data_IF_876148462801
#
_entry.id   IF_876148462801
#
_cell.length_a   1.000
_cell.length_b   1.000
_cell.length_c   1.000
_cell.angle_alpha   90.00
_cell.angle_beta   90.00
_cell.angle_gamma   90.00
#
_symmetry.space_group_name_H-M   'P 1'
#
loop_
_entity.id
_entity.type
_entity.pdbx_description
1 polymer ?
#
# COMPACT_ATOMS: atom_id res chain seq x y z
N UNK A 1 53.83 35.44 -32.95
CA UNK A 1 53.71 34.05 -33.27
C UNK A 1 52.50 33.48 -31.96
N UNK A 2 51.24 33.52 -32.08
CA UNK A 2 50.70 32.17 -32.47
C UNK A 2 50.12 31.67 -30.74
N UNK A 3 49.25 31.43 -30.41
CA UNK A 3 48.00 31.39 -30.55
C UNK A 3 47.07 30.69 -29.51
N UNK A 4 46.20 30.76 -29.25
CA UNK A 4 45.21 30.03 -28.30
C UNK A 4 44.04 30.35 -27.45
N UNK A 5 43.30 31.00 -28.72
CA UNK A 5 41.24 31.18 -28.20
C UNK A 5 40.06 29.83 -28.39
N UNK A 6 40.94 28.81 -28.12
CA UNK A 6 40.10 27.79 -28.92
C UNK A 6 40.11 26.65 -27.57
N UNK A 7 40.30 27.16 -26.26
CA UNK A 7 40.15 25.69 -25.10
C UNK A 7 38.82 26.16 -24.19
N UNK A 8 38.30 27.77 -24.38
CA UNK A 8 37.53 28.12 -23.52
C UNK A 8 36.04 27.30 -23.68
N UNK A 9 35.93 26.81 -24.57
CA UNK A 9 34.30 26.78 -25.82
C UNK A 9 34.05 25.65 -25.17
N UNK A 10 34.72 24.51 -25.23
CA UNK A 10 34.82 23.35 -24.74
C UNK A 10 34.12 22.47 -23.37
N UNK A 11 34.89 23.56 -22.50
CA UNK A 11 34.97 23.27 -21.32
C UNK A 11 33.36 23.65 -20.57
N UNK A 12 32.91 25.18 -21.24
CA UNK A 12 31.42 25.39 -20.58
C UNK A 12 30.16 24.95 -21.57
N UNK A 13 30.05 23.96 -22.89
CA UNK A 13 29.57 22.75 -23.31
C UNK A 13 29.10 21.24 -22.26
N UNK A 14 30.36 21.39 -21.82
CA UNK A 14 30.61 19.94 -21.04
C UNK A 14 29.57 20.47 -19.23
N UNK A 15 29.76 21.56 -18.81
CA UNK A 15 29.59 22.20 -17.47
C UNK A 15 27.90 22.41 -17.55
N UNK A 16 27.15 22.60 -19.23
CA UNK A 16 25.81 22.59 -19.11
C UNK A 16 25.03 21.33 -19.07
N UNK A 17 25.49 20.71 -19.80
CA UNK A 17 25.49 18.83 -20.17
C UNK A 17 25.15 18.68 -18.97
N UNK A 18 25.91 18.36 -18.04
CA UNK A 18 26.04 17.92 -16.99
C UNK A 18 24.94 18.52 -15.81
N UNK A 19 24.99 19.94 -15.50
CA UNK A 19 23.74 20.59 -15.18
C UNK A 19 22.38 19.99 -15.64
N UNK A 20 22.11 19.74 -16.73
CA UNK A 20 21.00 18.98 -17.66
C UNK A 20 20.89 17.44 -17.09
N UNK A 21 21.90 16.88 -17.44
CA UNK A 21 21.49 15.80 -16.61
C UNK A 21 21.12 15.73 -15.33
N UNK A 22 22.06 16.38 -14.42
CA UNK A 22 21.74 16.65 -12.96
C UNK A 22 19.82 16.74 -12.57
N UNK A 23 19.06 17.86 -13.58
CA UNK A 23 18.05 18.36 -13.45
C UNK A 23 16.90 17.15 -13.68
N UNK A 24 17.71 16.80 -14.56
CA UNK A 24 16.79 15.32 -15.75
C UNK A 24 16.36 14.36 -14.23
N UNK A 25 18.01 13.86 -13.83
CA UNK A 25 17.85 13.12 -12.85
C UNK A 25 16.84 13.59 -11.54
N UNK A 26 16.60 14.29 -11.03
CA UNK A 26 16.14 15.18 -9.66
C UNK A 26 14.76 15.16 -9.92
N UNK A 27 14.34 15.38 -11.53
CA UNK A 27 13.16 15.46 -11.81
C UNK A 27 12.33 13.69 -11.89
N UNK A 28 12.82 12.98 -12.37
CA UNK A 28 12.86 11.39 -12.38
C UNK A 28 12.36 11.06 -10.61
N UNK A 29 13.34 11.40 -9.76
CA UNK A 29 13.06 11.07 -8.93
C UNK A 29 11.93 11.59 -7.70
N UNK A 30 11.66 12.54 -7.92
CA UNK A 30 10.37 12.88 -7.69
C UNK A 30 8.96 12.82 -8.04
N UNK A 31 8.96 11.97 -9.13
CA UNK A 31 7.86 11.73 -9.52
C UNK A 31 6.90 9.72 -8.81
N UNK A 32 8.29 9.35 -8.27
CA UNK A 32 8.15 8.08 -7.18
C UNK A 32 7.67 8.63 -6.14
N UNK A 33 6.70 9.43 -5.33
CA UNK A 33 6.67 9.65 -4.48
C UNK A 33 5.28 9.65 -3.70
N UNK A 34 4.42 9.57 -4.76
CA UNK A 34 2.56 9.89 -4.34
C UNK A 34 2.69 8.11 -4.08
N UNK A 35 2.35 7.94 -2.54
CA UNK A 35 2.21 6.84 -1.92
C UNK A 35 0.45 7.31 -2.05
N UNK A 36 -0.83 6.60 -2.18
CA UNK A 36 -1.91 7.07 -1.79
C UNK A 36 -2.29 7.10 -0.21
N UNK A 37 -2.59 8.39 0.28
CA UNK A 37 -2.96 9.16 1.49
C UNK A 37 -3.50 7.81 1.84
N UNK A 38 -4.01 6.95 2.52
CA UNK A 38 -4.81 6.07 3.57
C UNK A 38 -6.14 7.13 3.75
N UNK A 39 -7.44 7.05 3.76
CA UNK A 39 -8.48 7.98 4.26
C UNK A 39 -8.49 7.79 5.82
N UNK A 40 -8.11 8.15 6.56
CA UNK A 40 -8.28 8.43 7.91
C UNK A 40 -9.62 8.92 8.78
N UNK A 41 -10.29 7.76 8.68
CA UNK A 41 -11.28 8.07 9.32
C UNK A 41 -11.13 7.53 11.14
N UNK A 42 -11.73 8.36 11.82
CA UNK A 42 -11.82 7.97 13.38
C UNK A 42 -11.88 6.86 13.91
N UNK A 43 -10.97 6.07 13.61
CA UNK A 43 -11.09 4.60 14.53
C UNK A 43 -9.55 4.05 14.61
N UNK A 44 -8.69 4.14 15.52
CA UNK A 44 -7.65 2.84 16.16
C UNK A 44 -6.78 2.46 15.37
N UNK A 45 -6.35 3.13 14.17
CA UNK A 45 -5.49 2.61 13.34
C UNK A 45 -6.00 1.44 12.00
N UNK A 46 -7.22 1.25 11.95
CA UNK A 46 -7.66 0.46 10.56
C UNK A 46 -9.42 0.52 10.43
N UNK A 47 -9.78 0.09 9.79
CA UNK A 47 -11.27 0.01 9.05
C UNK A 47 -12.15 -1.40 10.38
N UNK A 48 -13.15 -0.92 11.08
CA UNK A 48 -13.67 -1.55 11.91
C UNK A 48 -14.66 -2.29 10.89
N UNK A 49 -14.90 -3.81 10.64
CA UNK A 49 -15.83 -4.73 9.56
C UNK A 49 -16.10 -5.84 10.54
N UNK A 50 -17.65 -5.46 10.45
CA UNK A 50 -18.52 -6.78 11.21
C UNK A 50 -19.16 -7.94 10.53
N UNK A 51 -18.83 -8.49 10.25
CA UNK A 51 -19.24 -9.58 9.26
C UNK A 51 -20.53 -10.20 10.20
N UNK A 52 -21.63 -9.91 10.19
CA UNK A 52 -22.72 -10.10 10.07
C UNK A 52 -23.83 -11.30 9.11
N UNK A 53 -23.95 -12.02 9.63
CA UNK A 53 -24.68 -12.86 9.01
C UNK A 53 -25.67 -14.43 9.46
N UNK A 54 -25.98 -15.14 8.88
CA UNK A 54 -26.24 -16.84 9.18
C UNK A 54 -24.94 -17.54 9.31
N UNK A 55 -25.44 -18.88 9.20
CA UNK A 55 -24.51 -19.80 9.40
C UNK A 55 -23.20 -19.70 7.74
N UNK A 56 -23.73 -19.63 6.83
CA UNK A 56 -22.47 -18.93 5.94
C UNK A 56 -21.05 -17.72 6.50
N UNK A 57 -21.71 -16.79 7.20
CA UNK A 57 -20.78 -15.89 8.23
C UNK A 57 -20.14 -16.44 9.09
N UNK A 58 -20.72 -17.78 10.02
CA UNK A 58 -20.59 -17.98 11.01
C UNK A 58 -19.44 -19.39 10.46
N UNK A 59 -19.61 -19.75 9.58
CA UNK A 59 -18.37 -20.83 8.79
C UNK A 59 -19.01 -22.37 9.11
N UNK A 60 -20.43 -22.68 9.55
CA UNK A 60 -20.84 -24.27 10.04
C UNK A 60 -19.92 -25.51 9.21
N UNK A 61 -20.10 -24.98 7.85
CA UNK A 61 -19.56 -26.37 6.78
C UNK A 61 -18.23 -25.84 6.65
N UNK A 62 -17.69 -24.76 6.04
CA UNK A 62 -16.24 -24.22 6.48
C UNK A 62 -16.23 -23.58 7.09
N UNK A 63 -14.89 -23.94 8.16
CA UNK A 63 -14.45 -23.43 9.43
C UNK A 63 -13.95 -21.46 9.40
N UNK A 64 -14.70 -20.48 9.50
CA UNK A 64 -14.17 -19.43 8.76
C UNK A 64 -14.65 -18.91 7.49
N UNK A 65 -15.23 -19.86 6.61
CA UNK A 65 -16.27 -19.30 5.88
C UNK A 65 -15.84 -18.55 4.91
N UNK A 66 -16.24 -17.46 4.30
CA UNK A 66 -15.57 -16.59 3.36
C UNK A 66 -14.66 -15.40 4.23
N UNK A 67 -14.53 -15.47 5.32
CA UNK A 67 -14.10 -14.35 6.08
C UNK A 67 -12.32 -14.93 6.01
N UNK A 68 -12.05 -16.20 4.95
CA UNK A 68 -10.17 -16.21 5.46
C UNK A 68 -9.77 -15.42 3.85
N UNK A 69 -10.99 -15.79 2.94
CA UNK A 69 -10.86 -15.03 1.93
C UNK A 69 -10.59 -13.49 1.61
N UNK A 70 -11.79 -12.79 2.26
CA UNK A 70 -11.68 -11.46 2.32
C UNK A 70 -11.07 -11.14 3.78
N UNK A 71 -9.86 -11.68 4.36
CA UNK A 71 -8.90 -10.92 5.28
C UNK A 71 -8.18 -11.26 4.60
N UNK A 72 -7.68 -12.09 3.28
CA UNK A 72 -5.97 -12.35 2.59
C UNK A 72 -6.23 -11.34 1.65
N UNK A 73 -7.45 -11.00 1.19
CA UNK A 73 -7.81 -9.99 0.04
C UNK A 73 -7.16 -8.49 0.90
N UNK A 74 -7.75 -8.44 1.75
CA UNK A 74 -7.86 -6.82 2.89
C UNK A 74 -6.11 -7.05 3.20
N UNK A 75 -5.49 -7.76 3.14
CA UNK A 75 -4.06 -7.86 4.34
C UNK A 75 -3.27 -7.20 2.45
N UNK A 76 -3.37 -8.76 1.46
CA UNK A 76 -2.92 -8.13 0.24
C UNK A 76 -3.13 -6.41 -0.51
N UNK A 77 -4.03 -6.10 -0.30
CA UNK A 77 -4.26 -4.62 -0.72
C UNK A 77 -4.37 -3.63 0.43
N UNK A 78 -2.99 -4.29 1.41
CA UNK A 78 -2.37 -3.65 2.65
C UNK A 78 -3.58 -2.67 3.55
N UNK A 79 -4.66 -2.94 3.63
CA UNK A 79 -5.67 -2.42 4.55
C UNK A 79 -5.67 -3.05 5.51
N UNK A 80 -5.34 -2.39 6.63
CA UNK A 80 -5.79 -2.54 8.02
C UNK A 80 -7.26 -2.12 8.77
N UNK A 81 -7.53 -3.67 9.20
CA UNK A 81 -9.05 -3.90 9.10
C UNK A 81 -9.07 -4.86 10.57
N UNK A 82 -10.28 -4.49 11.27
CA UNK A 82 -10.51 -5.18 12.65
C UNK A 82 -11.63 -5.71 11.88
N UNK A 83 -11.87 -7.56 12.51
CA UNK A 83 -13.07 -7.73 12.65
C UNK A 83 -13.86 -7.57 13.61
N UNK A 84 -14.88 -7.50 13.82
CA UNK A 84 -15.44 -7.19 15.22
C UNK A 84 -16.86 -8.00 15.27
N UNK A 85 -17.22 -8.75 16.30
CA UNK A 85 -18.13 -9.24 16.73
C UNK A 85 -18.34 -9.79 18.49
N UNK A 86 -19.28 -10.45 18.49
CA UNK A 86 -19.34 -11.10 19.91
C UNK A 86 -19.02 -12.72 19.60
N UNK A 87 -19.17 -13.49 18.10
CA UNK A 87 -18.71 -14.25 18.33
C UNK A 87 -17.55 -14.99 17.26
N UNK A 88 -16.68 -15.66 17.93
CA UNK A 88 -15.32 -15.61 17.67
C UNK A 88 -15.27 -17.04 16.96
N UNK A 89 -14.54 -17.63 16.10
CA UNK A 89 -14.09 -19.21 15.31
C UNK A 89 -13.72 -18.78 13.64
N UNK A 90 -13.00 -19.81 13.38
CA UNK A 90 -12.14 -20.02 11.94
C UNK A 90 -11.19 -20.82 12.50
N UNK A 91 -10.10 -21.09 11.39
CA UNK A 91 -8.94 -21.66 11.25
C UNK A 91 -7.38 -20.86 11.78
N UNK A 92 -6.90 -21.42 11.64
CA UNK A 92 -5.21 -20.61 11.90
C UNK A 92 -4.55 -19.69 11.20
N UNK A 93 -4.99 -19.98 9.86
CA UNK A 93 -4.64 -18.70 8.62
C UNK A 93 -5.81 -17.91 8.64
N UNK A 94 -6.95 -17.77 9.26
CA UNK A 94 -7.55 -16.07 9.41
C UNK A 94 -7.03 -15.98 10.59
N UNK A 95 -6.55 -14.88 10.33
CA UNK A 95 -5.69 -13.83 11.39
C UNK A 95 -6.53 -13.13 12.30
N UNK A 96 -7.86 -13.22 12.00
CA UNK A 96 -8.65 -12.10 12.76
C UNK A 96 -10.01 -13.00 13.08
N UNK A 97 -11.10 -13.34 13.77
CA UNK A 97 -11.45 -14.60 14.30
C UNK A 97 -12.89 -14.19 14.71
N UNK A 98 -13.09 -12.99 14.67
CA UNK A 98 -14.10 -12.05 15.32
C UNK A 98 -15.53 -12.02 13.92
N UNK A 99 -16.54 -12.48 14.49
CA UNK A 99 -17.95 -12.27 13.98
C UNK A 99 -19.16 -12.16 14.32
N UNK A 100 -20.39 -11.90 13.75
CA UNK A 100 -21.92 -11.97 14.38
C UNK A 100 -22.55 -12.95 13.37
N UNK A 101 -21.90 -13.80 13.07
CA UNK A 101 -22.47 -15.86 12.54
C UNK A 101 -23.30 -16.02 13.05
N UNK A 102 -24.51 -16.49 12.65
CA UNK A 102 -25.18 -17.18 13.91
C UNK A 102 -25.89 -18.23 12.77
N UNK A 103 -25.87 -19.50 13.39
CA UNK A 103 -26.26 -20.51 12.97
C UNK A 103 -27.67 -20.51 12.03
#
# INVERSE_FOLDING_TARGET
MLGGHAAAATARTWRRLSAAALLAVSLAVAGTLTSPGVAVAESNGGVRVMPLGDSITEGTQVPGGYRIGLWQRLASGRYTIDFVGSQYNGPGNLGDHDHEGHP
#
